data_IF_282562001805
#
_entry.id   IF_282562001805
#
_cell.length_a   1.000
_cell.length_b   1.000
_cell.length_c   1.000
_cell.angle_alpha   90.00
_cell.angle_beta   90.00
_cell.angle_gamma   90.00
#
_symmetry.space_group_name_H-M   'P 1'
#
loop_
_entity.id
_entity.type
_entity.pdbx_description
1 polymer ?
#
# COMPACT_ATOMS: atom_id res chain seq x y z
N UNK A 1 5.89 -1.72 -52.14
CA UNK A 1 6.68 -0.44 -52.07
C UNK A 1 7.34 0.46 -50.81
N UNK A 2 8.64 0.51 -50.49
CA UNK A 2 9.45 1.02 -49.39
C UNK A 2 9.42 2.60 -49.47
N UNK A 3 9.12 3.07 -48.23
CA UNK A 3 9.60 3.59 -47.60
C UNK A 3 9.90 4.37 -46.26
N UNK A 4 11.19 4.32 -46.29
CA UNK A 4 12.37 4.53 -45.06
C UNK A 4 11.95 5.84 -44.78
N UNK A 5 11.55 6.47 -43.72
CA UNK A 5 11.71 7.98 -43.53
C UNK A 5 12.69 7.59 -42.07
N UNK A 6 13.78 8.29 -41.90
CA UNK A 6 14.54 8.75 -40.27
C UNK A 6 14.65 10.03 -40.48
N UNK A 7 14.25 10.21 -38.97
CA UNK A 7 15.06 12.09 -38.58
C UNK A 7 15.25 11.42 -36.95
N UNK A 8 16.14 11.76 -37.02
CA UNK A 8 17.10 11.96 -35.89
C UNK A 8 17.47 13.10 -35.55
N UNK A 9 16.87 13.97 -34.15
CA UNK A 9 17.44 15.22 -33.76
C UNK A 9 17.70 14.90 -32.31
N UNK A 10 18.69 14.41 -31.38
CA UNK A 10 19.79 15.28 -30.80
C UNK A 10 19.08 16.26 -29.73
N UNK A 11 19.81 15.88 -28.52
CA UNK A 11 20.29 16.46 -27.21
C UNK A 11 20.88 17.91 -26.50
N UNK A 12 19.98 18.26 -25.63
CA UNK A 12 21.29 19.01 -24.77
C UNK A 12 21.02 19.18 -23.50
N UNK A 13 21.74 19.03 -22.45
CA UNK A 13 22.28 19.20 -20.92
C UNK A 13 21.53 20.40 -20.36
N UNK A 14 21.38 20.62 -19.46
CA UNK A 14 21.83 21.12 -18.81
C UNK A 14 22.02 21.07 -16.66
N UNK A 15 22.58 21.64 -16.01
CA UNK A 15 23.67 20.83 -14.43
C UNK A 15 22.98 21.47 -13.58
N UNK A 16 22.92 21.43 -12.26
CA UNK A 16 23.61 21.79 -11.05
C UNK A 16 22.62 22.44 -9.98
N UNK A 17 23.32 22.26 -9.08
CA UNK A 17 22.13 22.83 -7.90
C UNK A 17 22.91 22.12 -6.30
N UNK A 18 23.74 21.94 -5.59
CA UNK A 18 24.51 21.63 -4.18
C UNK A 18 24.35 22.70 -3.82
N UNK A 19 23.78 22.56 -2.46
CA UNK A 19 24.14 23.27 -1.45
C UNK A 19 23.54 22.66 -0.45
N UNK A 20 25.11 22.31 0.33
CA UNK A 20 25.03 21.93 1.73
C UNK A 20 24.38 22.69 2.82
N UNK A 21 24.51 22.42 4.17
CA UNK A 21 24.59 23.17 5.38
C UNK A 21 24.38 22.05 7.09
N UNK A 22 25.69 21.72 6.51
CA UNK A 22 25.99 21.02 8.19
C UNK A 22 25.84 22.31 9.39
N UNK A 23 25.38 22.35 10.41
CA UNK A 23 25.57 22.77 11.16
C UNK A 23 24.22 22.24 12.88
N UNK A 24 24.66 22.36 14.01
CA UNK A 24 25.86 22.17 14.73
C UNK A 24 25.34 21.29 16.20
N UNK A 25 26.40 20.69 16.54
CA UNK A 25 25.42 19.91 17.66
C UNK A 25 25.46 21.34 18.90
N UNK A 26 25.11 20.58 19.93
CA UNK A 26 25.11 21.61 21.20
C UNK A 26 24.52 20.93 22.30
N UNK A 27 25.72 20.15 22.96
CA UNK A 27 25.51 19.34 24.02
C UNK A 27 24.97 20.89 25.05
N UNK A 28 23.56 20.60 26.27
CA UNK A 28 24.44 21.05 27.46
C UNK A 28 23.60 20.41 28.83
N UNK A 29 24.24 19.70 29.93
CA UNK A 29 24.06 18.75 30.47
C UNK A 29 23.60 18.94 32.05
N UNK A 30 22.85 19.02 32.82
CA UNK A 30 22.59 18.71 33.62
C UNK A 30 21.86 19.44 35.04
N UNK A 31 20.73 19.10 35.56
CA UNK A 31 20.88 19.16 36.57
C UNK A 31 20.22 17.69 37.26
N UNK A 32 20.64 17.77 38.43
CA UNK A 32 20.94 15.91 39.45
C UNK A 32 19.49 16.52 40.49
N UNK A 33 18.92 15.17 40.92
CA UNK A 33 18.30 15.11 42.32
C UNK A 33 17.35 15.82 42.66
N UNK A 34 16.20 14.64 42.97
CA UNK A 34 15.36 14.21 44.13
C UNK A 34 14.56 12.86 43.69
N UNK A 35 15.36 12.15 44.61
CA UNK A 35 14.10 10.97 44.74
C UNK A 35 13.12 11.10 46.04
N UNK A 36 11.73 11.18 46.23
CA UNK A 36 11.52 10.57 47.66
C UNK A 36 10.39 9.62 47.48
N UNK A 37 11.01 8.83 48.92
CA UNK A 37 10.80 7.74 48.99
C UNK A 37 9.06 7.29 49.08
N UNK A 38 8.82 5.86 49.01
CA UNK A 38 7.36 5.44 49.17
C UNK A 38 7.01 5.60 50.38
N UNK A 39 5.67 6.20 49.95
CA UNK A 39 4.01 6.30 51.37
C UNK A 39 3.18 5.69 50.57
N UNK A 40 2.28 4.62 51.85
CA UNK A 40 1.52 3.73 51.55
C UNK A 40 0.27 3.80 50.51
N UNK A 41 0.20 2.62 50.55
CA UNK A 41 -1.76 2.08 49.36
C UNK A 41 -2.33 2.50 50.50
N UNK A 42 -3.34 3.36 50.38
CA UNK A 42 -4.59 3.15 51.12
C UNK A 42 -5.64 1.77 50.32
N UNK A 43 -5.84 1.09 51.46
CA UNK A 43 -6.89 0.07 51.16
C UNK A 43 -8.28 0.90 50.77
N UNK A 44 -8.47 1.00 49.51
CA UNK A 44 -9.79 1.51 49.79
C UNK A 44 -11.02 0.70 49.49
N UNK A 45 -11.66 0.62 50.58
CA UNK A 45 -12.96 -0.38 50.20
C UNK A 45 -14.13 0.12 49.83
N UNK A 46 -14.22 -0.09 48.61
CA UNK A 46 -15.05 0.52 47.65
C UNK A 46 -16.38 -0.35 47.54
N UNK A 47 -17.96 0.30 47.87
CA UNK A 47 -18.99 -0.31 48.08
C UNK A 47 -19.42 -1.53 47.17
N UNK A 48 -19.89 -2.20 47.04
CA UNK A 48 -19.86 -3.64 46.57
C UNK A 48 -20.66 -3.17 44.98
N UNK A 49 -20.00 -2.86 43.83
CA UNK A 49 -19.66 -2.88 42.15
C UNK A 49 -21.29 -3.52 42.05
N UNK A 50 -22.70 -2.77 42.24
CA UNK A 50 -23.71 -3.13 41.11
C UNK A 50 -23.39 -2.92 39.95
N UNK A 51 -23.28 -4.16 39.08
CA UNK A 51 -23.46 -4.35 37.55
C UNK A 51 -24.56 -3.82 36.95
N UNK A 52 -24.42 -2.62 36.43
CA UNK A 52 -25.69 -2.24 35.44
C UNK A 52 -26.20 -3.29 34.84
N UNK A 53 -27.25 -3.91 34.84
CA UNK A 53 -28.48 -4.41 33.77
C UNK A 53 -28.17 -3.83 32.35
N UNK A 54 -28.07 -4.72 31.21
CA UNK A 54 -27.63 -3.86 30.07
C UNK A 54 -29.09 -3.44 29.58
N UNK A 55 -29.19 -2.03 29.65
CA UNK A 55 -30.46 -1.79 28.51
C UNK A 55 -30.27 -2.33 27.28
N UNK A 56 -31.81 -2.45 26.48
CA UNK A 56 -31.24 -2.78 25.16
C UNK A 56 -31.58 -1.20 24.02
N UNK A 57 -30.52 -1.03 23.56
CA UNK A 57 -30.31 -0.20 22.64
C UNK A 57 -29.52 1.31 22.47
N UNK A 58 -28.27 0.77 22.03
CA UNK A 58 -27.26 1.78 21.59
C UNK A 58 -26.13 0.94 20.96
N UNK A 59 -26.43 1.75 19.42
CA UNK A 59 -25.49 1.45 18.12
C UNK A 59 -23.87 1.03 18.82
N UNK A 60 -23.81 -0.31 17.95
CA UNK A 60 -22.54 -0.79 18.10
C UNK A 60 -21.86 0.40 17.35
N UNK A 61 -20.81 0.56 18.13
CA UNK A 61 -19.40 1.56 17.67
C UNK A 61 -18.96 0.50 16.71
N UNK A 62 -18.68 0.60 15.75
CA UNK A 62 -18.06 -0.17 14.40
C UNK A 62 -16.61 0.11 15.25
N UNK A 63 -15.93 -0.31 15.71
CA UNK A 63 -14.38 -1.05 16.15
C UNK A 63 -14.01 -1.07 14.97
N UNK A 64 -12.85 -0.50 13.48
CA UNK A 64 -12.28 -1.20 12.77
C UNK A 64 -11.56 -2.47 13.40
N UNK A 65 -12.19 -3.47 12.46
CA UNK A 65 -11.21 -5.10 12.49
C UNK A 65 -10.00 -4.77 12.88
N UNK A 66 -9.18 -4.92 13.56
CA UNK A 66 -7.95 -5.61 13.23
C UNK A 66 -7.20 -5.62 12.45
N UNK A 67 -5.75 -5.01 12.04
CA UNK A 67 -5.27 -5.20 10.97
C UNK A 67 -5.19 -7.03 10.53
N UNK A 68 -5.88 -7.21 9.44
CA UNK A 68 -5.99 -8.98 9.16
C UNK A 68 -4.66 -9.05 8.80
N UNK A 69 -4.17 -9.80 9.97
CA UNK A 69 -2.90 -10.59 9.70
C UNK A 69 -2.51 -11.38 8.22
N UNK A 70 -1.82 -10.01 7.09
CA UNK A 70 -1.98 -10.54 5.81
C UNK A 70 -0.22 -10.35 5.65
N UNK A 71 -0.02 -12.01 5.28
CA UNK A 71 1.31 -11.44 4.43
C UNK A 71 1.78 -11.94 2.82
N UNK A 72 2.83 -11.52 2.55
CA UNK A 72 2.78 -11.62 1.23
C UNK A 72 2.97 -13.24 0.36
N UNK A 73 2.95 -13.40 -0.16
CA UNK A 73 3.29 -14.90 -1.06
C UNK A 73 2.61 -14.43 -2.43
N UNK A 74 4.00 -15.42 -3.19
CA UNK A 74 4.19 -15.24 -4.63
C UNK A 74 2.95 -16.44 -5.27
N UNK A 75 2.26 -16.27 -6.02
CA UNK A 75 1.48 -17.30 -6.86
C UNK A 75 1.91 -17.43 -8.44
N UNK A 76 1.71 -18.58 -8.86
CA UNK A 76 2.29 -18.47 -9.83
C UNK A 76 0.38 -18.57 -10.61
N UNK A 77 -0.11 -17.91 -11.47
CA UNK A 77 -0.86 -18.35 -12.65
C UNK A 77 -0.66 -18.67 -14.03
N UNK A 78 -1.71 -19.58 -14.52
CA UNK A 78 -1.14 -19.46 -16.17
C UNK A 78 -0.85 -18.20 -16.66
N UNK A 79 -1.29 -16.41 -16.84
CA UNK A 79 -1.24 -15.82 -17.20
C UNK A 79 0.02 -14.85 -16.58
N UNK A 80 0.24 -15.30 -15.31
CA UNK A 80 1.49 -15.28 -14.87
C UNK A 80 1.88 -14.80 -13.38
N UNK A 81 2.84 -14.25 -13.08
CA UNK A 81 3.46 -14.09 -11.37
C UNK A 81 2.40 -13.04 -11.30
N UNK A 82 1.92 -13.77 -9.55
CA UNK A 82 0.67 -12.77 -9.09
C UNK A 82 1.49 -12.70 -7.49
N UNK A 83 1.34 -11.32 -7.00
CA UNK A 83 1.79 -10.95 -5.65
C UNK A 83 1.10 -11.00 -4.83
N UNK A 84 0.04 -11.71 -3.70
CA UNK A 84 -1.26 -11.52 -2.79
C UNK A 84 -0.48 -10.99 -1.50
N UNK A 85 -1.31 -10.70 -0.82
CA UNK A 85 -1.43 -9.92 0.62
C UNK A 85 -2.59 -10.44 1.50
N UNK A 86 -2.90 -11.34 2.36
CA UNK A 86 -3.54 -11.67 3.01
C UNK A 86 -3.48 -13.67 3.74
N UNK A 87 -4.58 -14.32 3.98
CA UNK A 87 -4.28 -15.57 4.65
C UNK A 87 -3.66 -16.12 3.15
N UNK A 88 -2.68 -17.39 3.67
CA UNK A 88 -2.19 -18.08 2.51
C UNK A 88 -3.40 -18.54 1.65
N UNK A 89 -3.30 -19.31 0.38
CA UNK A 89 -4.09 -19.60 -0.54
C UNK A 89 -5.39 -19.38 -0.63
N UNK A 90 -5.64 -17.84 0.05
CA UNK A 90 -7.04 -17.17 -0.39
C UNK A 90 -6.52 -16.35 -1.60
N UNK A 91 -7.51 -15.12 -1.83
CA UNK A 91 -7.83 -14.32 -2.79
C UNK A 91 -6.85 -13.54 -2.34
N UNK A 92 -6.72 -12.98 -1.10
CA UNK A 92 -5.86 -11.88 -0.74
C UNK A 92 -7.03 -10.33 -0.50
N UNK A 93 -6.68 -9.65 -0.10
CA UNK A 93 -6.75 -8.44 0.61
C UNK A 93 -6.36 -6.94 -0.64
N UNK A 94 -5.20 -7.60 -0.87
CA UNK A 94 -4.53 -7.09 -2.28
C UNK A 94 -3.85 -7.78 -2.72
N UNK A 95 -4.00 -7.58 -4.47
CA UNK A 95 -2.99 -8.42 -5.03
C UNK A 95 -2.53 -7.57 -6.18
N UNK A 96 -1.07 -8.22 -6.71
CA UNK A 96 -0.99 -7.36 -8.13
C UNK A 96 -0.43 -8.59 -8.99
N UNK A 97 -0.94 -8.72 -10.00
CA UNK A 97 -0.88 -9.09 -11.27
C UNK A 97 -0.04 -9.10 -12.30
N UNK A 98 1.29 -9.34 -12.98
CA UNK A 98 1.55 -8.94 -14.06
C UNK A 98 1.17 -9.29 -15.14
N UNK A 99 0.53 -8.55 -15.97
CA UNK A 99 -0.26 -8.73 -17.50
C UNK A 99 0.81 -8.51 -18.82
N UNK A 100 2.18 -9.58 -19.19
CA UNK A 100 2.76 -9.38 -19.64
C UNK A 100 2.61 -9.05 -21.43
N UNK A 101 1.55 -10.02 -21.70
CA UNK A 101 0.72 -9.38 -22.91
C UNK A 101 0.20 -8.18 -23.29
N UNK A 102 -0.37 -7.47 -21.80
CA UNK A 102 -1.28 -6.04 -22.08
C UNK A 102 0.07 -5.59 -21.62
N UNK A 103 1.51 -5.71 -21.14
CA UNK A 103 2.19 -4.71 -20.79
C UNK A 103 1.99 -3.90 -19.34
N UNK A 104 1.33 -4.49 -18.91
CA UNK A 104 0.53 -4.05 -17.41
C UNK A 104 0.39 -4.52 -16.07
N UNK A 105 0.19 -3.93 -14.90
CA UNK A 105 0.07 -4.45 -13.66
C UNK A 105 -1.35 -4.29 -13.55
N UNK A 106 -1.52 -5.55 -13.19
CA UNK A 106 -3.38 -5.44 -12.44
C UNK A 106 -3.11 -5.25 -11.43
N UNK A 107 -3.91 -4.30 -10.48
CA UNK A 107 -3.91 -4.49 -9.13
C UNK A 107 -5.41 -4.87 -8.63
N UNK A 108 -5.51 -5.83 -7.68
CA UNK A 108 -7.19 -6.15 -7.77
C UNK A 108 -7.21 -6.15 -5.78
N UNK A 109 -8.04 -5.53 -5.33
CA UNK A 109 -8.66 -5.27 -3.77
C UNK A 109 -9.75 -5.86 -3.38
N UNK A 110 -9.86 -6.81 -3.02
CA UNK A 110 -10.73 -7.48 -2.38
C UNK A 110 -11.65 -6.30 -1.39
N UNK A 111 -13.04 -6.25 -2.32
CA UNK A 111 -14.23 -5.50 -1.02
C UNK A 111 -15.31 -5.06 -1.69
N UNK A 112 -16.53 -5.73 -1.22
CA UNK A 112 -17.76 -5.82 -1.83
C UNK A 112 -18.24 -4.29 -3.08
N UNK A 113 -18.55 -4.71 -3.76
CA UNK A 113 -18.90 -3.30 -4.55
C UNK A 113 -20.30 -3.23 -4.66
N UNK A 114 -20.85 -1.78 -4.36
CA UNK A 114 -22.18 -1.13 -3.98
C UNK A 114 -22.62 -0.54 -5.53
N UNK A 115 -21.75 -1.01 -6.64
CA UNK A 115 -22.60 -0.64 -7.76
C UNK A 115 -21.90 -0.94 -9.11
N UNK A 116 -22.30 -1.23 -9.75
CA UNK A 116 -21.37 -1.46 -11.42
C UNK A 116 -20.40 -0.50 -11.88
N UNK A 117 -20.35 0.92 -10.48
CA UNK A 117 -19.82 2.10 -11.89
C UNK A 117 -18.02 1.60 -11.61
N UNK A 118 -17.04 2.21 -12.69
CA UNK A 118 -16.05 2.45 -11.98
C UNK A 118 -16.04 3.59 -10.63
N UNK A 119 -14.51 3.18 -9.99
CA UNK A 119 -14.24 3.86 -8.59
C UNK A 119 -12.77 4.26 -8.60
N UNK A 120 -12.91 5.58 -7.85
CA UNK A 120 -11.04 5.71 -8.13
C UNK A 120 -10.13 4.50 -6.83
N UNK A 121 -9.17 4.34 -7.31
CA UNK A 121 -8.47 3.23 -6.48
C UNK A 121 -7.32 4.47 -6.19
N UNK A 122 -6.95 4.38 -4.81
CA UNK A 122 -5.77 5.51 -4.63
C UNK A 122 -4.61 4.49 -3.97
N UNK A 123 -3.33 4.54 -4.57
CA UNK A 123 -2.51 4.23 -3.83
C UNK A 123 -1.09 5.11 -3.49
N UNK A 124 -1.20 4.85 -2.26
CA UNK A 124 -0.11 6.18 -0.92
C UNK A 124 0.92 5.12 -1.35
N UNK A 125 2.19 5.95 -1.35
CA UNK A 125 3.34 5.62 -0.33
C UNK A 125 3.93 7.09 0.28
N UNK A 126 4.73 7.54 1.02
CA UNK A 126 5.20 8.26 1.52
C UNK A 126 6.16 9.18 0.54
N UNK A 127 6.41 8.32 -0.20
CA UNK A 127 7.44 8.96 -1.60
C UNK A 127 6.34 9.56 -2.50
N UNK A 128 5.37 8.91 -2.61
CA UNK A 128 4.38 9.79 -3.79
C UNK A 128 2.98 8.99 -3.73
N UNK A 129 2.28 9.26 -4.70
CA UNK A 129 0.86 8.31 -5.08
C UNK A 129 0.74 8.13 -6.05
N UNK A 130 -0.60 7.62 -6.78
CA UNK A 130 -1.29 7.60 -8.08
C UNK A 130 -2.22 7.07 -7.81
N UNK A 131 -3.38 7.04 -8.68
CA UNK A 131 -4.56 6.69 -9.17
C UNK A 131 -5.19 6.06 -10.28
N UNK A 132 -5.33 4.89 -10.24
CA UNK A 132 -6.29 4.11 -10.97
C UNK A 132 -7.80 4.21 -10.97
N UNK A 133 -8.05 4.34 -12.09
CA UNK A 133 -9.71 4.07 -12.43
C UNK A 133 -9.91 2.03 -12.32
N UNK A 134 -10.44 1.69 -11.09
CA UNK A 134 -10.97 0.72 -10.80
C UNK A 134 -12.40 0.31 -11.05
N UNK A 135 -11.82 -1.30 -12.07
CA UNK A 135 -13.93 -1.60 -12.28
C UNK A 135 -14.56 -2.50 -11.25
N UNK A 136 -15.49 -2.66 -10.76
CA UNK A 136 -16.14 -3.48 -9.93
C UNK A 136 -15.95 -4.71 -10.55
N UNK A 137 -15.73 -6.15 -9.98
CA UNK A 137 -15.99 -7.55 -10.63
C UNK A 137 -16.78 -8.40 -8.97
N UNK A 138 -18.11 -8.39 -9.32
CA UNK A 138 -18.87 -8.83 -8.80
C UNK A 138 -19.21 -10.58 -8.22
N UNK A 139 -18.33 -11.14 -9.30
CA UNK A 139 -18.33 -12.46 -9.97
C UNK A 139 -18.17 -13.30 -8.68
N UNK A 140 -17.03 -14.71 -8.75
CA UNK A 140 -16.38 -15.54 -7.96
C UNK A 140 -15.76 -14.93 -6.92
N UNK A 141 -14.99 -13.63 -7.27
CA UNK A 141 -14.23 -13.00 -5.91
C UNK A 141 -14.69 -11.35 -5.92
N UNK A 142 -15.58 -10.93 -5.21
CA UNK A 142 -16.22 -9.32 -5.36
C UNK A 142 -15.02 -8.56 -5.18
N UNK A 143 -14.60 -7.61 -5.72
CA UNK A 143 -13.37 -6.35 -5.19
C UNK A 143 -13.73 -5.98 -6.76
N UNK A 144 -12.53 -5.08 -6.53
CA UNK A 144 -12.09 -3.50 -7.64
C UNK A 144 -10.47 -4.39 -8.21
N UNK A 145 -10.39 -3.98 -9.65
CA UNK A 145 -9.66 -4.33 -10.20
C UNK A 145 -8.89 -3.12 -11.33
N UNK A 146 -6.95 -2.70 -10.86
CA UNK A 146 -7.16 -1.60 -11.84
C UNK A 146 -6.10 -1.69 -12.52
N UNK A 147 -5.95 -1.03 -13.75
CA UNK A 147 -4.82 -1.63 -14.61
C UNK A 147 -3.72 -0.18 -14.62
N UNK A 148 -2.37 -0.95 -14.36
CA UNK A 148 -1.20 0.56 -14.14
C UNK A 148 -0.47 0.20 -15.41
N UNK A 149 -0.21 0.91 -16.49
CA UNK A 149 1.01 0.40 -17.60
C UNK A 149 2.20 0.27 -16.73
N UNK A 150 2.95 -0.66 -17.36
CA UNK A 150 4.69 -0.69 -16.66
C UNK A 150 5.45 0.53 -16.86
N UNK A 151 5.31 1.18 -17.81
CA UNK A 151 5.89 2.70 -17.45
C UNK A 151 5.59 3.53 -16.50
N UNK A 152 4.76 3.06 -15.63
CA UNK A 152 4.69 4.64 -15.10
C UNK A 152 5.23 4.79 -13.91
N UNK A 153 5.98 6.02 -13.53
CA UNK A 153 7.02 6.70 -12.59
C UNK A 153 6.58 6.03 -11.62
N UNK A 154 5.87 5.96 -10.88
CA UNK A 154 5.26 5.52 -9.33
C UNK A 154 5.79 4.26 -9.20
N UNK A 155 5.32 3.24 -10.06
CA UNK A 155 6.19 2.06 -10.21
C UNK A 155 7.60 1.64 -9.70
N UNK A 156 8.59 3.00 -10.26
CA UNK A 156 9.88 2.94 -9.58
C UNK A 156 10.00 3.38 -8.26
N UNK A 157 9.21 4.52 -7.82
CA UNK A 157 9.35 4.63 -6.44
C UNK A 157 8.32 3.65 -5.58
N UNK A 158 7.45 2.73 -5.83
CA UNK A 158 7.37 1.60 -5.13
C UNK A 158 8.27 0.71 -5.32
N UNK A 159 9.02 -0.10 -6.08
CA UNK A 159 10.34 -0.14 -6.40
C UNK A 159 11.53 -0.27 -4.75
N UNK A 160 11.31 1.13 -4.86
CA UNK A 160 12.51 1.67 -4.36
C UNK A 160 12.16 1.93 -2.44
N UNK A 161 10.44 2.24 -2.72
CA UNK A 161 9.85 2.56 -1.60
C UNK A 161 10.45 1.60 -0.16
N UNK A 162 10.06 1.88 1.09
CA UNK A 162 9.91 1.02 2.41
C UNK A 162 8.68 1.27 3.34
N UNK A 163 8.67 0.22 4.14
CA UNK A 163 7.13 0.90 4.92
C UNK A 163 5.91 0.24 4.12
N UNK A 164 4.82 0.82 4.40
CA UNK A 164 3.49 0.57 3.76
C UNK A 164 3.32 1.63 2.93
N UNK A 165 2.03 0.67 1.78
CA UNK A 165 1.49 1.17 0.53
C UNK A 165 -0.18 1.33 1.23
N UNK A 166 -0.62 2.43 1.25
CA UNK A 166 -2.00 2.17 1.15
C UNK A 166 -2.90 2.27 0.15
N UNK A 167 -4.32 1.49 0.20
CA UNK A 167 -4.44 1.44 -0.57
C UNK A 167 -6.19 1.65 -0.45
N UNK A 168 -6.98 3.21 -0.83
CA UNK A 168 -7.93 3.34 -0.47
C UNK A 168 -8.85 3.59 -1.76
N UNK A 169 -10.61 2.66 -1.74
CA UNK A 169 -11.14 2.82 -2.30
C UNK A 169 -12.43 4.49 -2.22
N UNK A 170 -11.89 5.06 -3.13
CA UNK A 170 -12.68 5.98 -3.00
C UNK A 170 -13.03 6.97 -2.13
N UNK A 171 -12.20 6.99 -0.51
CA UNK A 171 -12.11 7.26 0.43
C UNK A 171 -12.96 6.65 1.22
N UNK A 172 -13.26 5.18 0.99
CA UNK A 172 -14.41 4.26 1.60
C UNK A 172 -13.99 3.20 2.45
N UNK A 173 -12.37 2.39 2.08
CA UNK A 173 -11.84 1.05 2.36
C UNK A 173 -10.53 1.30 2.66
N UNK A 174 -9.90 2.02 3.24
CA UNK A 174 -8.36 2.22 3.00
C UNK A 174 -7.99 0.82 3.69
N UNK A 175 -6.75 0.22 3.37
CA UNK A 175 -6.34 -0.81 3.67
C UNK A 175 -4.24 0.06 3.54
N UNK A 176 -3.85 -0.79 4.86
CA UNK A 176 -2.42 -0.41 4.94
C UNK A 176 -1.72 -1.72 4.93
N UNK A 177 -0.40 -1.96 3.98
CA UNK A 177 -0.38 -3.51 3.39
C UNK A 177 1.69 -2.95 3.57
N UNK A 178 2.52 -4.13 4.11
CA UNK A 178 3.58 -3.78 4.23
C UNK A 178 4.35 -3.68 2.47
N UNK A 179 5.12 -2.99 2.17
CA UNK A 179 5.71 -3.36 0.63
C UNK A 179 7.11 -3.71 0.87
N UNK A 180 6.46 -5.48 0.37
CA UNK A 180 7.35 -6.40 0.60
C UNK A 180 8.32 -6.68 -0.52
N UNK A 181 9.27 -7.95 -0.31
CA UNK A 181 9.87 -8.60 -1.09
C UNK A 181 9.04 -9.33 -2.49
N UNK A 182 8.02 -9.56 -2.07
CA UNK A 182 7.30 -10.59 -2.99
C UNK A 182 6.33 -9.30 -4.15
N UNK A 183 6.12 -8.35 -3.97
CA UNK A 183 5.44 -6.87 -3.93
C UNK A 183 6.29 -6.63 -5.18
N UNK A 184 7.40 -6.31 -4.98
CA UNK A 184 8.47 -5.98 -5.78
C UNK A 184 8.92 -6.92 -6.79
N UNK A 185 9.26 -8.42 -6.38
CA UNK A 185 9.69 -9.13 -7.46
C UNK A 185 8.69 -9.16 -8.08
N UNK A 186 7.37 -9.23 -8.52
CA UNK A 186 6.25 -9.06 -9.21
C UNK A 186 6.42 -7.65 -10.00
N UNK A 187 6.19 -6.71 -9.29
CA UNK A 187 7.14 -5.41 -10.06
C UNK A 187 8.04 -5.81 -11.41
N UNK A 188 9.13 -6.10 -10.39
CA UNK A 188 10.53 -6.01 -11.21
C UNK A 188 10.56 -6.85 -12.40
N UNK A 189 10.09 -8.49 -12.10
CA UNK A 189 10.05 -9.25 -13.28
C UNK A 189 8.93 -8.96 -14.59
N UNK A 190 8.17 -7.65 -13.90
CA UNK A 190 6.92 -7.51 -15.17
C UNK A 190 7.53 -6.45 -15.79
N UNK A 191 8.59 -5.36 -15.10
CA UNK A 191 9.14 -4.62 -16.25
C UNK A 191 9.99 -4.95 -17.08
N UNK A 192 11.08 -6.02 -16.61
CA UNK A 192 11.93 -6.87 -17.43
C UNK A 192 11.58 -7.43 -18.55
N UNK A 193 10.00 -8.33 -18.20
CA UNK A 193 9.37 -9.01 -19.59
C UNK A 193 9.72 -8.21 -20.62
N UNK A 194 9.08 -6.56 -19.80
CA UNK A 194 8.56 -5.80 -21.37
C UNK A 194 10.18 -5.39 -21.84
N UNK A 195 11.03 -5.44 -21.43
CA UNK A 195 12.30 -4.60 -21.87
C UNK A 195 12.72 -5.66 -22.90
N UNK A 196 12.42 -6.89 -22.59
CA UNK A 196 13.05 -8.11 -23.73
C UNK A 196 12.49 -8.02 -24.77
N UNK A 197 11.04 -7.53 -24.76
CA UNK A 197 9.91 -7.60 -26.11
C UNK A 197 10.20 -6.76 -27.44
N UNK A 198 11.34 -5.77 -26.75
CA UNK A 198 11.79 -4.71 -27.53
C UNK A 198 12.54 -4.56 -28.75
N UNK A 199 12.22 -4.73 -30.02
CA UNK A 199 13.06 -4.82 -30.65
C UNK A 199 13.83 -4.29 -31.33
#
# INVERSE_FOLDING_TARGET
MRARIALALTVAMALAGCGGGDDAATQNNSTAIAEPEATPTPEDDGPPVVSPTPAPGSAAVSIPPPPREGRWYIRQDPDGMTAVFGPPKGEGSLSVRCDAPGRQLIFYRLAQPDSEAPVALNLFLPSGNTLLRAFPETEDHPGYYGRMPLREPWLKTLLAARGTIESDLDGRDPLSVPVAPELKQVVAHCRAAQQKGKP
#
